data_IF_947019683893
#
_entry.id   IF_947019683893
#
_cell.length_a   1.000
_cell.length_b   1.000
_cell.length_c   1.000
_cell.angle_alpha   90.00
_cell.angle_beta   90.00
_cell.angle_gamma   90.00
#
_symmetry.space_group_name_H-M   'P 1'
#
loop_
_entity.id
_entity.type
_entity.pdbx_description
1 polymer ?
#
# COMPACT_ATOMS: atom_id res chain seq x y z
N UNK A 1 -3.79 -0.15 18.42
CA UNK A 1 -5.21 0.51 16.73
C UNK A 1 -4.28 -0.54 15.52
N UNK A 2 -4.65 -1.75 15.26
CA UNK A 2 -4.63 -2.16 13.60
C UNK A 2 -3.99 -1.35 12.54
N UNK A 3 -3.30 -1.00 12.43
CA UNK A 3 -2.81 -0.08 11.36
C UNK A 3 -2.63 -0.69 10.30
N UNK A 4 -4.22 -0.84 9.48
CA UNK A 4 -4.90 -1.21 8.59
C UNK A 4 -3.20 -0.46 6.91
N UNK A 5 -2.44 -1.67 6.79
CA UNK A 5 -1.11 -1.59 6.11
C UNK A 5 -1.81 -2.37 4.59
N UNK A 6 -1.21 -1.90 3.54
CA UNK A 6 -1.93 -2.58 2.35
C UNK A 6 -0.33 -2.97 1.06
N UNK A 7 -0.10 -4.05 0.58
CA UNK A 7 0.85 -4.83 -0.26
C UNK A 7 0.01 -3.88 -1.64
N UNK A 8 1.24 -4.26 -2.56
CA UNK A 8 0.99 -4.14 -4.16
C UNK A 8 -0.02 -5.08 -4.52
N UNK A 9 0.11 -6.51 -3.72
CA UNK A 9 -0.60 -7.38 -4.36
C UNK A 9 -2.07 -7.47 -4.12
N UNK A 10 -2.23 -6.66 -2.84
CA UNK A 10 -3.38 -6.64 -1.99
C UNK A 10 -4.12 -5.31 -3.00
N UNK A 11 -3.97 -4.74 -3.92
CA UNK A 11 -4.65 -3.65 -4.48
C UNK A 11 -4.73 -4.06 -5.78
N UNK A 12 -3.74 -5.50 -6.22
CA UNK A 12 -3.98 -5.87 -7.59
C UNK A 12 -2.86 -5.52 -8.63
N UNK A 13 -1.72 -5.38 -8.05
CA UNK A 13 -0.38 -4.99 -8.79
C UNK A 13 -0.86 -4.31 -9.64
N UNK A 14 -1.29 -3.37 -9.34
CA UNK A 14 -1.54 -2.43 -10.49
C UNK A 14 -0.37 -1.51 -10.84
N UNK A 15 -0.07 -0.83 -12.00
CA UNK A 15 0.45 -0.39 -13.07
C UNK A 15 0.39 1.00 -13.05
N UNK A 16 -0.39 1.29 -12.87
CA UNK A 16 -0.83 3.07 -13.44
C UNK A 16 -1.29 3.59 -12.36
N UNK A 17 -1.03 5.26 -11.92
CA UNK A 17 -1.17 5.63 -10.78
C UNK A 17 -2.92 5.80 -11.10
N UNK A 18 -3.86 6.33 -10.08
CA UNK A 18 -4.97 6.22 -10.15
C UNK A 18 -5.73 5.89 -8.59
N UNK A 19 -7.03 6.11 -9.02
CA UNK A 19 -7.64 5.40 -7.66
C UNK A 19 -8.59 4.22 -7.75
N UNK A 20 -8.20 2.99 -6.94
CA UNK A 20 -8.68 1.56 -6.96
C UNK A 20 -9.66 1.38 -5.96
N UNK A 21 -10.31 0.31 -5.93
CA UNK A 21 -11.21 0.05 -5.33
C UNK A 21 -10.37 -0.85 -4.16
N UNK A 22 -10.49 -0.88 -2.64
CA UNK A 22 -10.34 -1.77 -1.20
C UNK A 22 -10.88 -1.48 -0.85
N UNK A 23 -11.23 -3.10 -0.70
CA UNK A 23 -12.10 -3.77 0.60
C UNK A 23 -13.59 -2.98 1.00
N UNK A 24 -13.59 -1.64 1.70
CA UNK A 24 -14.08 -0.87 2.37
C UNK A 24 -14.15 0.47 1.72
N UNK A 25 -13.34 0.57 0.54
CA UNK A 25 -13.07 2.14 0.48
C UNK A 25 -12.72 2.50 -1.19
N UNK A 26 -12.21 3.36 -1.47
CA UNK A 26 -10.72 3.90 -2.35
C UNK A 26 -9.20 4.69 -1.86
N UNK A 27 -8.53 3.82 -3.24
CA UNK A 27 -7.06 4.03 -2.48
C UNK A 27 -6.68 4.76 -3.58
N UNK A 28 -6.26 6.03 -3.18
CA UNK A 28 -5.71 6.94 -4.11
C UNK A 28 -4.00 6.46 -4.43
N UNK A 29 -3.41 5.97 -5.48
CA UNK A 29 -2.19 5.42 -5.45
C UNK A 29 -1.36 6.83 -6.95
N UNK A 30 -0.46 7.31 -6.11
CA UNK A 30 0.62 8.15 -6.75
C UNK A 30 1.71 7.65 -7.75
N UNK A 31 2.50 7.95 -8.54
CA UNK A 31 3.46 7.19 -9.36
C UNK A 31 4.78 7.44 -8.62
N UNK A 32 4.81 8.02 -7.19
CA UNK A 32 6.30 7.93 -6.19
C UNK A 32 5.31 6.57 -5.37
N UNK A 33 4.30 6.49 -4.84
CA UNK A 33 3.90 4.77 -4.57
C UNK A 33 4.46 3.50 -4.82
N UNK A 34 4.08 4.24 -6.46
CA UNK A 34 4.28 2.58 -7.53
C UNK A 34 5.79 2.77 -7.63
N UNK A 35 6.57 3.65 -7.66
CA UNK A 35 8.04 3.42 -7.72
C UNK A 35 8.42 2.71 -6.56
N UNK A 36 7.81 3.25 -5.17
CA UNK A 36 8.43 2.53 -4.14
C UNK A 36 7.99 0.47 -4.13
N UNK A 37 6.89 0.69 -4.70
CA UNK A 37 6.28 -0.93 -5.39
C UNK A 37 6.92 -1.66 -6.71
N UNK A 38 7.66 -1.05 -7.67
CA UNK A 38 8.50 -1.43 -8.24
C UNK A 38 9.76 -2.05 -7.62
N UNK A 39 10.69 -0.61 -7.22
CA UNK A 39 11.76 -1.68 -6.20
C UNK A 39 11.42 -1.96 -4.96
N UNK A 40 10.86 -2.36 -4.10
CA UNK A 40 10.15 -3.25 -3.25
C UNK A 40 8.94 -3.67 -3.13
N UNK A 41 8.61 -4.90 -3.85
CA UNK A 41 7.27 -5.63 -4.64
C UNK A 41 6.49 -6.49 -2.87
N UNK A 42 7.18 -6.24 -1.66
CA UNK A 42 7.03 -6.26 -0.93
C UNK A 42 6.56 -4.96 0.49
N UNK A 43 6.75 -4.19 -0.12
CA UNK A 43 6.41 -2.69 0.67
C UNK A 43 4.97 -2.67 0.96
N UNK A 44 5.07 -2.37 2.61
CA UNK A 44 3.30 -2.42 2.93
C UNK A 44 2.95 -0.86 3.15
N UNK A 45 2.40 0.10 2.91
CA UNK A 45 2.34 1.41 2.73
C UNK A 45 1.01 1.00 4.09
N UNK A 46 1.15 2.39 4.45
CA UNK A 46 -0.06 2.75 5.72
C UNK A 46 -1.34 3.41 4.77
N UNK A 47 -2.53 2.82 5.37
CA UNK A 47 -3.42 3.54 4.54
C UNK A 47 -3.79 4.45 5.68
N UNK A 48 -4.26 5.92 5.17
CA UNK A 48 -4.38 6.79 5.47
C UNK A 48 -5.69 7.53 5.39
N UNK A 49 -6.68 7.48 6.09
CA UNK A 49 -8.08 7.99 6.00
C UNK A 49 -7.68 9.54 5.48
N UNK A 50 -8.22 10.29 4.32
CA UNK A 50 -8.34 11.65 3.67
C UNK A 50 -9.46 12.47 4.24
N UNK A 51 -9.40 13.43 5.39
CA UNK A 51 -10.27 14.35 5.93
C UNK A 51 -11.00 14.82 4.58
N UNK A 52 -12.44 14.89 5.07
CA UNK A 52 -13.48 14.78 4.63
C UNK A 52 -14.32 14.54 3.00
N UNK A 53 -13.76 13.18 3.14
CA UNK A 53 -14.06 12.22 2.25
C UNK A 53 -14.50 10.47 2.57
N UNK A 54 -15.47 10.53 2.72
CA UNK A 54 -15.79 9.23 3.43
C UNK A 54 -15.32 8.34 2.18
N UNK A 55 -14.66 6.93 3.41
CA UNK A 55 -14.06 5.95 2.58
C UNK A 55 -13.26 5.73 1.71
N UNK A 56 -12.35 7.36 1.27
CA UNK A 56 -11.20 7.80 0.64
C UNK A 56 -9.80 7.31 1.33
N UNK A 57 -9.22 6.91 1.47
CA UNK A 57 -7.57 6.33 1.53
C UNK A 57 -6.21 6.98 0.90
N UNK A 58 -5.60 7.05 1.50
CA UNK A 58 -3.67 7.50 0.53
C UNK A 58 -3.20 6.58 0.98
N UNK A 59 -1.91 6.14 0.21
CA UNK A 59 -0.86 5.81 1.19
C UNK A 59 0.17 6.46 1.74
N UNK A 60 0.18 5.95 3.09
CA UNK A 60 1.21 6.94 3.94
C UNK A 60 2.16 6.79 3.88
N UNK A 61 3.23 6.49 5.32
CA UNK A 61 4.42 5.76 5.21
C UNK A 61 4.10 4.71 4.99
N UNK A 62 5.58 3.51 4.56
CA UNK A 62 5.27 2.77 4.12
C UNK A 62 7.08 2.00 5.01
N UNK A 63 6.41 0.42 5.51
CA UNK A 63 7.44 -0.25 5.76
C UNK A 63 8.00 -1.48 4.72
N UNK A 64 9.33 -1.72 4.84
CA UNK A 64 9.67 -2.49 4.39
C UNK A 64 9.88 -3.86 5.14
N UNK A 65 8.79 -5.00 4.87
CA UNK A 65 8.75 -5.91 5.51
C UNK A 65 10.08 -6.35 5.73
N UNK A 66 11.05 -6.98 6.53
CA UNK A 66 12.19 -7.94 6.39
C UNK A 66 11.61 -9.22 5.65
N UNK A 67 12.26 -8.79 4.90
CA UNK A 67 12.27 -10.39 3.89
C UNK A 67 12.95 -11.55 5.13
N UNK A 68 12.35 -11.98 5.42
CA UNK A 68 12.34 -13.27 6.18
C UNK A 68 13.52 -13.98 5.60
N UNK A 69 14.81 -14.07 5.66
CA UNK A 69 15.78 -14.80 5.56
C UNK A 69 15.45 -15.64 6.65
N UNK A 70 14.53 -16.67 6.02
CA UNK A 70 14.61 -18.13 6.16
C UNK A 70 15.59 -18.55 6.65
N UNK A 71 16.57 -18.30 8.06
CA UNK A 71 17.53 -18.60 8.77
C UNK A 71 17.50 -20.38 9.17
N UNK A 72 17.31 -21.16 8.18
CA UNK A 72 17.62 -22.65 8.57
C UNK A 72 18.74 -22.79 8.20
N UNK A 73 19.98 -22.48 9.21
CA UNK A 73 21.11 -23.05 9.44
C UNK A 73 21.00 -24.43 10.09
#
# INVERSE_FOLDING_TARGET
MPVNKVTWKKVGEVKEPGRYMYTFGWVTITPADLAIWELFPNAAFTLVQQVGANNEYSLGSFDLQPFELDSRD
#
